data_IF_215034563623
#
_entry.id   IF_215034563623
#
_cell.length_a   1.000
_cell.length_b   1.000
_cell.length_c   1.000
_cell.angle_alpha   90.00
_cell.angle_beta   90.00
_cell.angle_gamma   90.00
#
_symmetry.space_group_name_H-M   'P 1'
#
loop_
_entity.id
_entity.type
_entity.pdbx_description
1 polymer ?
#
# COMPACT_ATOMS: atom_id res chain seq x y z
N UNK A 1 -7.18 -10.10 6.95
CA UNK A 1 -6.19 -9.37 6.76
C UNK A 1 -5.36 -9.75 5.17
N UNK A 2 -4.60 -8.66 5.15
CA UNK A 2 -3.89 -8.86 3.70
C UNK A 2 -2.49 -9.31 4.10
N UNK A 3 -1.69 -10.18 3.64
CA UNK A 3 -0.02 -10.41 3.87
C UNK A 3 0.66 -10.74 2.52
N UNK A 4 1.73 -9.38 2.13
CA UNK A 4 2.36 -9.69 1.34
C UNK A 4 3.53 -10.06 1.86
N UNK A 5 4.59 -10.89 1.23
CA UNK A 5 6.05 -11.18 0.94
C UNK A 5 6.44 -12.76 1.74
N UNK A 6 4.50 -13.06 2.27
CA UNK A 6 5.20 -14.35 2.90
C UNK A 6 5.54 -15.63 1.91
N UNK A 7 6.26 -16.80 1.87
CA UNK A 7 6.84 -17.71 0.64
C UNK A 7 5.78 -18.30 0.63
N UNK A 8 4.72 -18.79 1.13
CA UNK A 8 3.46 -19.83 1.50
C UNK A 8 2.35 -19.19 1.12
N UNK A 9 1.87 -17.52 1.22
CA UNK A 9 0.73 -17.19 0.84
C UNK A 9 1.17 -16.29 -0.52
N UNK A 10 0.02 -16.79 -2.23
CA UNK A 10 0.38 -16.07 -2.68
C UNK A 10 -0.57 -14.50 -2.94
N UNK A 11 0.32 -13.82 -3.44
CA UNK A 11 -0.48 -12.50 -4.18
C UNK A 11 0.47 -12.45 -5.47
N UNK A 12 -0.50 -10.76 -5.49
CA UNK A 12 0.15 -10.02 -6.79
C UNK A 12 1.44 -9.75 -6.40
N UNK A 13 2.20 -9.54 -7.36
CA UNK A 13 3.66 -8.90 -7.37
C UNK A 13 3.30 -7.40 -7.00
N UNK A 14 4.11 -6.90 -6.15
CA UNK A 14 4.07 -5.36 -5.90
C UNK A 14 5.22 -5.23 -6.71
N UNK A 15 5.70 -4.41 -7.66
CA UNK A 15 6.57 -3.54 -8.30
C UNK A 15 6.95 -2.34 -8.24
N UNK A 16 8.35 -1.96 -7.51
CA UNK A 16 8.56 -0.43 -6.83
C UNK A 16 9.18 0.23 -8.48
N UNK A 17 8.19 1.05 -9.09
CA UNK A 17 8.40 1.93 -9.93
C UNK A 17 8.78 3.48 -9.61
N UNK A 18 9.33 4.71 -10.00
CA UNK A 18 9.52 5.78 -9.95
C UNK A 18 9.46 6.80 -10.95
N UNK A 19 8.50 5.75 -11.84
CA UNK A 19 7.87 6.79 -13.41
C UNK A 19 6.69 6.22 -14.44
N UNK A 20 6.54 6.88 -14.68
CA UNK A 20 5.40 6.62 -15.54
C UNK A 20 5.85 5.30 -16.70
N UNK A 21 7.08 5.53 -17.17
CA UNK A 21 7.62 4.57 -18.22
C UNK A 21 8.22 3.33 -17.51
N UNK A 22 8.24 3.32 -16.30
CA UNK A 22 8.69 2.23 -15.46
C UNK A 22 7.14 1.40 -15.50
N UNK A 23 5.92 1.99 -15.47
CA UNK A 23 4.89 1.44 -15.01
C UNK A 23 4.30 0.74 -16.54
N UNK A 24 4.18 1.46 -17.67
CA UNK A 24 4.52 0.80 -18.45
C UNK A 24 5.30 -0.37 -19.07
N UNK A 25 6.06 -0.81 -17.83
CA UNK A 25 7.03 -2.33 -18.52
C UNK A 25 6.57 -3.05 -17.16
N UNK A 26 5.61 -2.69 -16.44
CA UNK A 26 5.13 -3.54 -15.78
C UNK A 26 3.78 -4.72 -16.00
N UNK A 27 3.65 -6.09 -15.53
CA UNK A 27 2.55 -6.84 -15.71
C UNK A 27 1.52 -6.40 -15.50
N UNK A 28 0.18 -6.02 -16.10
CA UNK A 28 -0.72 -5.73 -16.01
C UNK A 28 -1.08 -6.66 -14.56
N UNK A 29 -0.76 -7.59 -14.33
CA UNK A 29 -1.25 -8.25 -13.18
C UNK A 29 -0.51 -7.77 -11.76
N UNK A 30 0.77 -7.41 -11.73
CA UNK A 30 1.23 -6.49 -10.81
C UNK A 30 0.40 -5.36 -10.04
N UNK A 31 0.72 -5.03 -9.49
CA UNK A 31 0.38 -3.80 -8.27
C UNK A 31 2.19 -2.71 -8.33
N UNK A 32 1.69 -2.08 -8.67
CA UNK A 32 2.62 -0.85 -8.85
C UNK A 32 2.55 0.05 -7.78
N UNK A 33 3.72 -0.03 -7.20
CA UNK A 33 4.29 0.85 -5.93
C UNK A 33 5.35 1.73 -6.11
N UNK A 34 4.72 3.05 -5.53
CA UNK A 34 6.05 4.08 -5.57
C UNK A 34 5.53 4.79 -4.46
N UNK A 35 6.68 6.01 -3.86
CA UNK A 35 6.40 6.91 -2.74
C UNK A 35 5.01 8.02 -3.37
N UNK A 36 4.76 8.67 -2.61
CA UNK A 36 3.55 9.38 -2.35
C UNK A 36 3.64 10.54 -3.87
N UNK A 37 3.24 10.54 -4.58
CA UNK A 37 3.36 11.14 -6.27
C UNK A 37 1.46 11.53 -6.44
N UNK A 38 1.37 12.79 -6.78
CA UNK A 38 0.13 13.03 -7.42
C UNK A 38 0.23 13.00 -9.04
N UNK A 39 0.94 12.91 -9.72
CA UNK A 39 1.60 12.31 -10.61
C UNK A 39 1.27 11.14 -11.46
N UNK A 40 1.50 10.31 -10.67
CA UNK A 40 1.78 9.12 -10.92
C UNK A 40 0.38 8.19 -10.57
N UNK A 41 -0.38 8.88 -9.18
CA UNK A 41 -1.74 8.26 -8.71
C UNK A 41 -2.43 8.62 -9.62
N UNK A 42 -2.08 10.21 -9.97
CA UNK A 42 -3.60 10.17 -11.03
C UNK A 42 -3.10 9.63 -12.49
N UNK A 43 -1.88 9.43 -13.16
CA UNK A 43 -2.09 8.63 -14.28
C UNK A 43 -2.44 6.96 -13.77
N UNK A 44 -2.06 6.32 -12.39
CA UNK A 44 -2.89 5.31 -12.21
C UNK A 44 -4.63 5.24 -12.27
N UNK A 45 -5.26 6.09 -11.80
CA UNK A 45 -6.29 6.11 -11.54
C UNK A 45 -7.20 6.37 -13.19
N UNK A 46 -6.31 7.35 -14.19
CA UNK A 46 -6.81 7.23 -15.18
C UNK A 46 -7.01 6.58 -16.38
N UNK A 47 -5.56 5.43 -16.11
CA UNK A 47 -5.68 4.02 -16.80
C UNK A 47 -6.04 3.11 -16.42
N UNK A 48 -6.60 2.85 -14.72
CA UNK A 48 -7.36 1.75 -14.14
C UNK A 48 -6.18 1.24 -13.38
N UNK A 49 -4.65 1.33 -13.45
CA UNK A 49 -3.85 0.70 -12.78
C UNK A 49 -4.29 0.54 -11.43
N UNK A 50 -3.53 -0.75 -11.20
CA UNK A 50 -3.72 -1.40 -9.27
C UNK A 50 -2.69 -0.65 -8.79
N UNK A 51 -2.54 0.31 -7.92
CA UNK A 51 -1.61 1.04 -7.57
C UNK A 51 -1.12 0.63 -5.80
N UNK A 52 -0.11 1.39 -5.13
CA UNK A 52 0.33 1.14 -3.42
C UNK A 52 0.88 2.62 -3.51
N UNK A 53 0.54 3.33 -2.47
CA UNK A 53 1.85 4.45 -2.02
C UNK A 53 2.00 4.50 -1.28
N UNK A 54 3.25 4.67 -0.96
CA UNK A 54 3.70 4.82 0.57
C UNK A 54 3.94 5.85 0.50
N UNK A 55 2.92 6.22 2.06
CA UNK A 55 2.51 7.88 2.65
C UNK A 55 3.70 7.75 3.97
N UNK A 56 3.78 9.03 3.95
CA UNK A 56 4.74 9.11 5.55
C UNK A 56 3.27 10.02 6.45
N UNK A 57 2.09 10.78 6.01
CA UNK A 57 1.14 11.07 6.75
C UNK A 57 -0.57 10.76 6.81
N UNK A 58 -1.23 11.25 7.81
CA UNK A 58 -2.77 11.23 6.86
C UNK A 58 -3.16 12.05 6.03
N UNK A 59 -2.68 13.09 6.16
CA UNK A 59 -2.73 13.86 4.81
C UNK A 59 -2.83 12.93 3.13
N UNK A 60 -1.86 12.43 3.57
CA UNK A 60 -1.10 11.52 2.21
C UNK A 60 -2.17 10.62 2.38
N UNK A 61 -2.52 9.48 3.11
CA UNK A 61 -3.68 8.76 3.12
C UNK A 61 -4.59 9.42 2.50
N UNK A 62 -5.28 10.06 2.82
CA UNK A 62 -6.47 10.88 2.38
C UNK A 62 -6.30 11.16 1.30
N UNK A 63 -5.36 11.91 0.51
CA UNK A 63 -5.10 12.04 -0.96
C UNK A 63 -4.96 11.00 -2.00
N UNK A 64 -4.56 10.24 -1.60
CA UNK A 64 -3.88 8.63 -2.13
C UNK A 64 -4.98 7.60 -1.91
N UNK A 65 -6.36 7.60 -1.23
CA UNK A 65 -7.25 7.33 -0.95
C UNK A 65 -8.33 7.72 -1.97
N UNK A 66 -8.35 9.02 -1.92
CA UNK A 66 -9.12 9.79 -3.12
C UNK A 66 -8.86 9.89 -4.49
N UNK A 67 -7.47 9.60 -4.89
CA UNK A 67 -7.04 9.06 -5.99
C UNK A 67 -6.92 7.70 -6.48
N UNK A 68 -7.80 6.91 -5.68
CA UNK A 68 -8.04 5.55 -5.77
C UNK A 68 -6.91 4.40 -5.72
N UNK A 69 -5.80 4.99 -4.92
CA UNK A 69 -5.11 3.93 -4.32
C UNK A 69 -5.38 2.67 -3.68
N UNK A 70 -4.95 1.41 -4.18
CA UNK A 70 -5.23 0.07 -3.60
C UNK A 70 -5.31 0.05 -2.10
N UNK A 71 -4.16 0.82 -2.04
CA UNK A 71 -3.06 0.12 -1.23
C UNK A 71 -2.30 1.39 -0.30
N UNK A 72 -1.97 1.60 0.90
CA UNK A 72 -1.78 2.88 1.64
C UNK A 72 -0.08 2.07 2.50
N UNK A 73 1.18 2.11 1.92
CA UNK A 73 1.68 1.50 2.64
C UNK A 73 2.34 2.43 3.36
N UNK A 74 3.04 2.05 4.54
CA UNK A 74 3.46 2.51 5.75
C UNK A 74 4.33 2.13 6.80
N UNK A 75 4.89 2.73 7.66
CA UNK A 75 5.74 2.15 8.95
C UNK A 75 4.32 1.75 9.61
N UNK A 76 4.14 0.84 11.30
CA UNK A 76 3.49 0.13 11.76
C UNK A 76 3.25 1.45 12.31
N UNK A 77 3.37 2.59 13.19
CA UNK A 77 3.43 3.57 13.71
C UNK A 77 2.52 4.69 12.94
N UNK A 78 2.78 4.61 12.01
CA UNK A 78 1.53 5.69 10.93
C UNK A 78 0.28 5.19 10.56
N UNK A 79 0.85 3.46 10.16
CA UNK A 79 -0.51 2.39 9.90
C UNK A 79 -1.64 2.48 10.87
N UNK A 80 -1.53 2.62 12.34
CA UNK A 80 -2.07 2.64 13.23
C UNK A 80 -2.97 3.86 13.43
N UNK A 81 -2.46 5.46 13.14
CA UNK A 81 -3.11 6.37 12.88
C UNK A 81 -3.90 6.30 11.85
N UNK A 82 -3.86 6.06 10.74
CA UNK A 82 -4.25 5.97 9.66
C UNK A 82 -5.13 5.12 9.18
N UNK A 83 -5.20 3.89 10.06
CA UNK A 83 -6.24 2.76 10.52
C UNK A 83 -7.76 3.24 11.01
N UNK A 84 -7.50 4.05 11.85
CA UNK A 84 -8.41 5.12 12.44
C UNK A 84 -9.10 5.72 12.03
N UNK A 85 -8.17 6.56 11.13
CA UNK A 85 -8.90 7.22 9.70
C UNK A 85 -9.52 6.77 8.49
N UNK A 86 -9.05 5.73 8.46
CA UNK A 86 -9.84 4.85 7.42
C UNK A 86 -11.09 4.37 7.76
N UNK A 87 -11.10 3.83 8.80
CA UNK A 87 -12.47 3.17 9.66
C UNK A 87 -13.08 4.07 9.49
N UNK A 88 -13.06 5.22 10.22
CA UNK A 88 -14.12 6.54 10.56
C UNK A 88 -14.75 7.11 9.35
N UNK A 89 -13.48 7.38 7.58
CA UNK A 89 -14.02 7.84 6.72
C UNK A 89 -14.52 7.07 5.52
N UNK A 90 -14.69 5.30 6.19
CA UNK A 90 -14.91 4.40 4.99
C UNK A 90 -14.09 4.35 3.78
N UNK A 91 -12.45 4.37 4.21
CA UNK A 91 -11.73 4.44 2.84
C UNK A 91 -12.03 3.00 2.16
N UNK A 92 -11.81 3.27 0.97
CA UNK A 92 -11.44 1.98 0.08
C UNK A 92 -10.13 1.07 0.11
N UNK A 93 -9.30 2.03 -0.05
CA UNK A 93 -7.84 1.52 -0.08
C UNK A 93 -7.77 0.88 1.35
N UNK A 94 -6.83 -0.09 1.26
CA UNK A 94 -6.67 -0.79 2.58
C UNK A 94 -4.74 -0.31 3.00
N UNK A 95 -4.95 -0.46 4.28
CA UNK A 95 -3.90 0.11 5.14
C UNK A 95 -2.24 -0.97 5.19
N UNK A 96 -1.65 -0.98 5.30
CA UNK A 96 -0.93 -2.00 5.19
C UNK A 96 0.75 -1.58 5.59
N UNK A 97 0.77 -2.07 6.87
CA UNK A 97 2.62 -1.89 7.34
C UNK A 97 3.28 -2.64 7.27
N UNK A 98 4.09 -1.89 7.04
CA UNK A 98 5.77 -2.55 6.65
C UNK A 98 6.39 -2.95 8.35
N UNK A 99 6.31 -4.36 8.15
CA UNK A 99 7.22 -4.74 8.84
C UNK A 99 8.01 -6.10 9.45
N UNK A 100 8.40 -6.40 10.21
CA UNK A 100 9.33 -7.89 10.27
C UNK A 100 8.54 -8.94 10.62
N UNK A 101 8.28 -9.85 10.33
CA UNK A 101 7.21 -11.01 10.36
C UNK A 101 6.65 -11.29 11.98
N UNK A 102 7.78 -11.31 12.67
CA UNK A 102 7.91 -11.37 14.15
C UNK A 102 7.35 -10.25 15.15
N UNK A 103 6.39 -9.61 14.02
CA UNK A 103 5.44 -8.45 15.09
C UNK A 103 4.43 -7.87 13.98
N UNK A 104 4.17 -9.43 13.82
CA UNK A 104 2.45 -9.86 12.54
C UNK A 104 1.13 -9.72 13.92
N UNK A 105 1.89 -9.85 15.33
CA UNK A 105 0.81 -9.85 16.11
C UNK A 105 0.28 -8.49 16.58
N UNK A 106 1.40 -7.98 16.98
CA UNK A 106 1.13 -6.47 17.18
C UNK A 106 0.46 -5.63 15.71
N UNK A 107 0.39 -6.54 14.67
CA UNK A 107 -0.47 -5.56 13.30
C UNK A 107 -1.97 -6.04 14.06
N UNK A 108 -2.15 -7.34 13.95
CA UNK A 108 -3.63 -7.71 14.36
C UNK A 108 -4.05 -6.98 15.75
N UNK A 109 -3.43 -7.58 17.03
CA UNK A 109 -4.11 -6.18 17.78
C UNK A 109 -4.34 -4.37 17.71
N UNK A 110 -3.70 -4.18 16.31
CA UNK A 110 -3.88 -2.89 16.23
C UNK A 110 -4.99 -2.70 15.10
N UNK A 111 -5.62 -3.79 14.78
CA UNK A 111 -6.87 -3.67 13.35
C UNK A 111 -6.03 -3.68 11.93
N UNK A 112 -5.08 -3.44 11.79
CA UNK A 112 -4.19 -2.83 10.64
C UNK A 112 -4.82 -3.78 9.26
N UNK A 113 -5.12 -3.25 8.33
CA UNK A 113 -6.24 -4.40 7.15
C UNK A 113 -4.93 -5.23 6.64
N UNK A 114 -3.64 -5.20 6.59
CA UNK A 114 -2.93 -6.05 6.16
C UNK A 114 -1.17 -5.64 6.64
N UNK A 115 -0.10 -6.43 6.19
CA UNK A 115 1.10 -6.09 6.09
C UNK A 115 2.05 -6.46 4.92
N UNK A 116 2.84 -5.58 4.75
CA UNK A 116 4.04 -6.30 3.92
C UNK A 116 5.32 -6.52 4.28
N UNK A 117 5.76 -7.75 4.65
CA UNK A 117 7.01 -8.07 4.92
C UNK A 117 8.18 -7.75 4.83
N UNK A 118 9.29 -7.45 5.61
CA UNK A 118 10.59 -6.81 5.16
C UNK A 118 11.62 -7.93 4.60
N UNK A 119 11.40 -9.17 4.34
CA UNK A 119 11.98 -9.82 3.99
C UNK A 119 11.46 -9.97 2.43
N UNK A 120 9.94 -9.15 1.82
CA UNK A 120 9.61 -9.03 0.53
C UNK A 120 10.66 -7.76 0.12
N UNK A 121 11.74 -8.20 -1.16
CA UNK A 121 13.08 -8.06 -1.75
C UNK A 121 11.54 -6.93 -2.67
N UNK A 122 12.63 -6.06 -2.82
CA UNK A 122 12.37 -4.64 -3.89
C UNK A 122 13.05 -5.43 -5.20
#
# INVERSE_FOLDING_TARGET
MIIFGHPHIPNPSIMFVKSKEEIAQTPASAIVAFDFDFELLRYCQENNITCAAWISSITEAVYANALEAKFLLCNLSLAKEVQKVAENYLFDAKVIAKIDERLIEKVIEAGIDGVLLTNYTR
#
